data_IF_488867106117
#
_entry.id   IF_488867106117
#
_cell.length_a   1.000
_cell.length_b   1.000
_cell.length_c   1.000
_cell.angle_alpha   90.00
_cell.angle_beta   90.00
_cell.angle_gamma   90.00
#
_symmetry.space_group_name_H-M   'P 1'
#
loop_
_entity.id
_entity.type
_entity.pdbx_description
1 polymer ?
#
# COMPACT_ATOMS: atom_id res chain seq x y z
N UNK A 1 25.61 11.66 -5.59
CA UNK A 1 25.00 10.60 -5.78
C UNK A 1 23.50 10.75 -6.42
N UNK A 2 22.98 10.22 -7.57
CA UNK A 2 21.65 10.55 -8.59
C UNK A 2 20.74 11.35 -7.76
N UNK A 3 20.35 12.47 -8.26
CA UNK A 3 19.11 13.12 -8.38
C UNK A 3 18.25 12.74 -8.59
N UNK A 4 17.75 11.67 -9.38
CA UNK A 4 16.98 11.02 -10.24
C UNK A 4 17.13 9.31 -10.63
N UNK A 5 16.12 9.03 -10.26
CA UNK A 5 16.18 6.99 -9.87
C UNK A 5 15.58 6.83 -11.11
N UNK A 6 16.04 5.62 -11.93
CA UNK A 6 15.07 5.59 -13.55
C UNK A 6 14.57 4.35 -12.94
N UNK A 7 13.01 3.65 -12.92
CA UNK A 7 12.80 2.59 -12.82
C UNK A 7 12.20 1.85 -13.79
N UNK A 8 12.79 0.41 -14.32
CA UNK A 8 12.84 -0.37 -15.47
C UNK A 8 11.77 -1.68 -15.03
N UNK A 9 10.79 -1.82 -16.20
CA UNK A 9 9.99 -3.25 -15.94
C UNK A 9 10.30 -3.60 -17.68
N UNK A 10 10.49 -5.19 -17.88
CA UNK A 10 11.02 -5.76 -18.94
C UNK A 10 12.13 -4.98 -20.28
N UNK A 11 12.61 -3.93 -19.51
CA UNK A 11 13.22 -2.89 -20.49
C UNK A 11 12.87 -1.97 -20.86
N UNK A 12 11.19 -1.55 -20.56
CA UNK A 12 10.54 -0.35 -20.15
C UNK A 12 10.63 0.49 -19.28
N UNK A 13 10.89 1.87 -19.49
CA UNK A 13 10.71 3.00 -18.35
C UNK A 13 9.59 2.96 -17.82
N UNK A 14 9.00 2.85 -16.31
CA UNK A 14 7.66 2.68 -15.60
C UNK A 14 7.72 3.98 -14.97
N UNK A 15 9.02 4.65 -14.17
CA UNK A 15 8.76 6.12 -13.69
C UNK A 15 10.51 6.43 -13.60
N UNK A 16 10.66 7.67 -13.93
CA UNK A 16 11.79 8.47 -13.63
C UNK A 16 12.06 9.81 -12.65
N UNK A 17 12.15 9.97 -11.46
CA UNK A 17 11.98 10.86 -10.43
C UNK A 17 12.97 11.11 -9.21
N UNK A 18 12.62 11.82 -8.25
CA UNK A 18 13.80 11.68 -7.27
C UNK A 18 13.16 10.26 -6.64
N UNK A 19 13.64 9.86 -5.06
CA UNK A 19 13.63 8.99 -4.50
C UNK A 19 12.66 8.79 -3.75
N UNK A 20 12.22 9.86 -3.28
CA UNK A 20 11.35 10.66 -2.51
C UNK A 20 9.86 10.78 -3.43
N UNK A 21 10.30 10.91 -5.06
CA UNK A 21 8.75 11.00 -5.12
C UNK A 21 8.42 9.31 -5.95
N UNK A 22 9.50 8.76 -6.13
CA UNK A 22 9.13 7.35 -6.52
C UNK A 22 8.31 6.44 -5.09
N UNK A 23 8.79 6.84 -4.25
CA UNK A 23 8.37 6.46 -2.52
C UNK A 23 6.75 6.70 -2.21
N UNK A 24 6.41 8.42 -2.54
CA UNK A 24 5.16 8.95 -2.21
C UNK A 24 4.69 9.19 -3.39
N UNK A 25 4.75 8.91 -4.53
CA UNK A 25 3.92 9.26 -5.68
C UNK A 25 4.53 8.52 -6.96
N UNK A 26 4.05 6.98 -6.75
CA UNK A 26 4.77 5.76 -7.52
C UNK A 26 3.40 6.12 -8.97
N UNK A 27 3.95 5.75 -9.90
CA UNK A 27 3.06 6.41 -11.06
C UNK A 27 1.92 5.09 -11.50
N UNK A 28 2.32 3.97 -10.93
CA UNK A 28 1.90 2.32 -11.27
C UNK A 28 2.18 1.26 -10.15
N UNK A 29 1.46 0.62 -10.15
CA UNK A 29 1.30 -0.59 -9.19
C UNK A 29 3.08 -1.12 -9.08
N UNK A 30 3.55 -1.25 -10.18
CA UNK A 30 5.25 -1.53 -10.25
C UNK A 30 5.91 -1.18 -9.53
N UNK A 31 5.92 0.19 -9.71
CA UNK A 31 6.45 1.33 -9.05
C UNK A 31 6.34 0.94 -7.27
N UNK A 32 5.24 1.12 -7.38
CA UNK A 32 4.62 1.43 -5.98
C UNK A 32 5.15 -0.41 -4.96
N UNK A 33 4.83 -1.09 -5.99
CA UNK A 33 5.14 -2.33 -4.98
C UNK A 33 6.84 -2.97 -5.02
N UNK A 34 7.89 -1.97 -5.79
CA UNK A 34 9.30 -2.24 -6.48
C UNK A 34 9.74 -1.35 -5.33
N UNK A 35 9.54 -0.02 -5.51
CA UNK A 35 10.02 0.88 -4.07
C UNK A 35 9.44 0.90 -2.82
N UNK A 36 10.76 0.62 -1.89
CA UNK A 36 10.12 0.22 -0.43
C UNK A 36 10.69 -1.09 0.11
N UNK A 37 11.15 -0.93 1.65
CA UNK A 37 11.17 -2.24 2.35
C UNK A 37 10.46 -1.95 3.48
N UNK A 38 9.60 -2.61 4.07
CA UNK A 38 8.67 -3.73 3.11
C UNK A 38 8.19 -2.81 1.72
N UNK A 39 7.60 -3.85 1.02
CA UNK A 39 6.91 -3.25 -0.11
C UNK A 39 5.07 -2.86 0.65
N UNK A 40 5.04 -2.03 -0.62
CA UNK A 40 3.39 -1.39 0.02
C UNK A 40 2.49 -2.83 -0.09
N UNK A 41 1.86 -2.42 0.43
CA UNK A 41 0.11 -3.61 0.71
C UNK A 41 0.00 -2.54 -0.25
N UNK A 42 -0.53 -3.61 -1.92
CA UNK A 42 -0.93 -3.66 -2.64
C UNK A 42 -2.24 -4.97 -3.07
N UNK A 43 -3.45 -4.71 -2.59
CA UNK A 43 -4.91 -5.65 -2.68
C UNK A 43 -6.15 -4.99 -3.54
N UNK A 44 -5.87 -6.31 -4.12
CA UNK A 44 -7.85 -5.67 -5.14
C UNK A 44 -8.62 -5.56 -3.88
N UNK A 45 -9.30 -4.74 -4.27
CA UNK A 45 -10.89 -4.23 -3.60
C UNK A 45 -11.77 -3.34 -4.72
N UNK A 46 -12.89 -3.00 -4.34
CA UNK A 46 -14.19 -2.51 -5.35
C UNK A 46 -14.65 -1.13 -4.05
N UNK A 47 -14.66 -0.51 -5.56
CA UNK A 47 -15.25 0.73 -4.27
C UNK A 47 -16.97 0.96 -5.14
N UNK A 48 -17.18 1.13 -3.76
CA UNK A 48 -18.59 0.69 -3.33
C UNK A 48 -19.62 1.80 -3.05
N UNK A 49 -20.70 2.38 -3.15
CA UNK A 49 -20.90 3.29 -2.61
C UNK A 49 -21.91 2.78 -1.53
N UNK A 50 -22.28 3.48 -0.30
CA UNK A 50 -22.39 3.16 0.79
C UNK A 50 -23.32 4.24 1.68
N UNK A 51 -24.40 5.01 2.03
CA UNK A 51 -24.50 6.55 2.56
C UNK A 51 -24.13 7.46 2.34
N UNK A 52 -24.18 7.49 0.62
CA UNK A 52 -23.65 8.37 -0.37
C UNK A 52 -21.96 8.86 -0.34
N UNK A 53 -21.54 8.12 0.24
CA UNK A 53 -19.88 7.70 -0.12
C UNK A 53 -19.30 6.58 -0.60
N UNK A 54 -18.41 6.80 -1.24
CA UNK A 54 -17.74 5.53 -1.69
C UNK A 54 -16.76 5.06 -0.45
N UNK A 55 -16.68 3.83 -0.77
CA UNK A 55 -15.85 2.45 0.55
C UNK A 55 -15.01 2.13 -0.76
N UNK A 56 -13.62 1.73 0.26
CA UNK A 56 -13.39 0.16 -0.46
C UNK A 56 -13.78 -1.28 0.67
N UNK A 57 -13.35 -1.92 -0.61
CA UNK A 57 -13.55 -3.24 0.32
C UNK A 57 -12.22 -3.98 0.51
N UNK A 58 -12.58 -4.15 1.88
CA UNK A 58 -11.66 -5.40 2.45
C UNK A 58 -11.74 -6.44 2.91
N UNK A 59 -11.70 -7.58 1.94
CA UNK A 59 -12.42 -8.54 2.21
C UNK A 59 -14.46 -8.31 2.21
N UNK A 60 -15.07 -8.67 3.63
CA UNK A 60 -15.78 -8.91 3.74
C UNK A 60 -16.07 -7.08 4.55
N UNK A 61 -15.64 -6.80 4.68
CA UNK A 61 -15.26 -5.29 5.24
C UNK A 61 -15.44 -4.31 4.64
N UNK A 62 -15.73 -3.05 4.75
CA UNK A 62 -16.08 -1.84 4.33
C UNK A 62 -15.21 -0.57 4.80
N UNK A 63 -14.17 -0.02 4.28
CA UNK A 63 -13.62 1.30 4.65
C UNK A 63 -13.94 2.38 3.98
N UNK A 64 -14.67 3.28 4.66
CA UNK A 64 -15.01 4.64 3.90
C UNK A 64 -13.79 5.66 3.93
N UNK A 65 -14.22 6.28 2.21
CA UNK A 65 -12.91 6.95 1.78
C UNK A 65 -12.85 8.04 2.39
N UNK A 66 -12.20 8.93 2.17
CA UNK A 66 -12.34 10.56 2.90
C UNK A 66 -11.94 11.35 1.98
N UNK A 67 -12.41 12.58 1.75
CA UNK A 67 -12.84 13.46 0.70
C UNK A 67 -11.73 13.84 0.27
N UNK A 68 -10.14 13.61 0.04
CA UNK A 68 -9.69 13.70 -0.70
C UNK A 68 -9.40 12.30 -2.19
N UNK A 69 -9.94 11.10 -1.11
CA UNK A 69 -9.92 10.02 -2.11
C UNK A 69 -11.19 9.85 -2.93
N UNK A 70 -12.33 10.60 -2.06
CA UNK A 70 -13.79 10.44 -2.35
C UNK A 70 -13.56 11.24 -4.34
N UNK A 71 -12.97 12.57 -4.35
CA UNK A 71 -13.01 13.11 -5.34
C UNK A 71 -12.52 12.89 -6.13
N UNK A 72 -11.47 12.00 -6.68
CA UNK A 72 -10.28 11.14 -7.06
C UNK A 72 -10.50 10.31 -8.00
N UNK A 73 -11.54 9.35 -7.45
CA UNK A 73 -12.25 8.11 -7.81
C UNK A 73 -12.90 7.86 -7.98
N UNK A 74 -14.10 9.26 -8.31
CA UNK A 74 -15.43 9.23 -8.44
C UNK A 74 -15.51 8.75 -9.66
N UNK A 75 -15.27 8.42 -10.97
CA UNK A 75 -15.23 8.31 -12.00
C UNK A 75 -15.05 6.57 -11.90
N UNK A 76 -14.32 6.22 -11.06
CA UNK A 76 -14.23 4.80 -10.81
C UNK A 76 -15.14 3.85 -9.94
N UNK A 77 -16.23 4.83 -9.58
CA UNK A 77 -17.70 4.54 -8.79
C UNK A 77 -18.14 2.94 -9.44
N UNK A 78 -17.99 2.13 -8.37
CA UNK A 78 -18.52 0.54 -8.63
C UNK A 78 -17.66 -0.15 -9.27
N UNK A 79 -16.21 -0.04 -9.61
CA UNK A 79 -15.01 -0.54 -10.54
C UNK A 79 -14.33 -1.39 -9.33
N UNK A 80 -13.72 -2.84 -9.61
CA UNK A 80 -12.94 -3.39 -9.52
C UNK A 80 -11.33 -2.40 -9.46
N UNK A 81 -10.44 -1.95 -8.33
CA UNK A 81 -9.15 -1.32 -8.06
C UNK A 81 -8.14 -2.11 -7.55
N UNK A 82 -6.79 -1.67 -7.48
CA UNK A 82 -6.09 -2.29 -6.52
C UNK A 82 -6.24 -0.87 -5.51
N UNK A 83 -6.11 -1.50 -4.08
CA UNK A 83 -5.62 -0.24 -3.19
C UNK A 83 -4.34 -0.93 -2.36
N UNK A 84 -3.65 0.46 -2.79
CA UNK A 84 -2.17 0.67 -2.12
C UNK A 84 -1.99 1.15 -0.55
N UNK A 85 -1.28 0.97 0.15
CA UNK A 85 -1.16 1.59 1.20
C UNK A 85 0.86 0.51 1.67
N UNK A 86 1.61 1.71 2.38
CA UNK A 86 2.90 1.53 2.80
C UNK A 86 3.17 1.24 4.38
N UNK A 87 3.29 0.16 4.49
CA UNK A 87 3.28 -0.98 6.03
C UNK A 87 3.28 0.41 6.96
N UNK A 88 4.09 1.31 7.03
CA UNK A 88 4.08 2.24 8.26
C UNK A 88 3.25 3.34 8.43
N UNK A 89 2.01 3.25 7.28
CA UNK A 89 0.78 4.21 7.41
C UNK A 89 -0.51 3.27 7.87
N UNK A 90 -0.04 1.77 8.37
CA UNK A 90 -1.46 0.74 8.78
C UNK A 90 -1.04 0.90 10.42
N UNK A 91 -2.16 1.47 11.25
CA UNK A 91 -2.37 1.64 12.73
C UNK A 91 -2.75 0.56 13.10
N UNK A 92 -2.12 -0.04 14.38
CA UNK A 92 -2.66 -1.48 14.97
C UNK A 92 -3.16 -1.37 16.36
N UNK A 93 -4.36 -1.95 16.79
CA UNK A 93 -5.38 -1.79 18.03
C UNK A 93 -5.42 -3.14 17.91
N UNK A 94 -5.29 -3.09 19.65
CA UNK A 94 -6.60 -4.16 20.35
C UNK A 94 -7.45 -4.13 20.13
N UNK A 95 -8.58 -2.75 20.43
CA UNK A 95 -9.92 -2.12 20.59
C UNK A 95 -10.22 -1.44 18.96
N UNK A 96 -11.28 -1.71 18.53
CA UNK A 96 -12.03 -0.65 17.19
C UNK A 96 -11.40 0.44 17.48
N UNK A 97 -10.48 1.09 16.54
CA UNK A 97 -10.65 2.56 15.92
C UNK A 97 -12.37 3.40 16.06
N UNK A 98 -12.35 4.40 16.13
CA UNK A 98 -13.66 5.11 16.12
C UNK A 98 -14.10 5.45 14.70
N UNK A 99 -13.34 5.51 14.11
CA UNK A 99 -13.73 5.61 12.78
C UNK A 99 -12.64 5.01 11.59
N UNK A 100 -13.21 4.34 10.41
CA UNK A 100 -12.27 3.70 9.37
C UNK A 100 -11.84 2.12 10.53
N UNK A 101 -12.42 1.60 11.16
CA UNK A 101 -12.03 0.23 11.66
C UNK A 101 -12.02 -0.75 11.11
N UNK A 102 -11.13 -1.17 10.64
CA UNK A 102 -11.22 -3.07 10.06
C UNK A 102 -10.46 -4.12 11.08
N UNK A 103 -11.32 -5.25 10.93
CA UNK A 103 -10.47 -6.19 11.71
C UNK A 103 -9.48 -7.06 11.00
N UNK A 104 -8.41 -7.64 11.80
CA UNK A 104 -7.92 -8.89 10.75
C UNK A 104 -7.42 -9.79 12.23
N UNK A 105 -6.72 -10.82 11.56
CA UNK A 105 -5.67 -12.05 12.48
C UNK A 105 -4.01 -11.26 12.36
N UNK A 106 -3.44 -11.43 13.78
CA UNK A 106 -2.26 -11.19 14.07
C UNK A 106 -1.88 -12.33 13.66
N UNK A 107 -1.04 -12.71 12.49
CA UNK A 107 -0.73 -14.01 12.34
C UNK A 107 0.90 -14.41 12.14
N UNK A 108 1.59 -13.62 12.05
CA UNK A 108 2.97 -13.53 12.14
C UNK A 108 3.84 -12.10 12.26
N UNK A 109 4.99 -12.21 13.11
CA UNK A 109 5.73 -11.11 13.31
C UNK A 109 6.88 -11.27 13.28
N UNK A 110 8.04 -10.07 12.96
CA UNK A 110 9.41 -10.47 12.76
C UNK A 110 9.96 -8.90 12.83
N UNK A 111 10.97 -9.52 13.49
CA UNK A 111 11.44 -8.32 14.86
C UNK A 111 12.73 -7.82 14.07
N UNK A 112 12.81 -6.33 13.80
CA UNK A 112 13.53 -5.49 12.75
C UNK A 112 14.87 -4.46 13.86
N UNK A 113 14.87 -4.28 15.18
CA UNK A 113 15.36 -4.15 16.22
C UNK A 113 14.44 -2.89 16.78
N UNK A 114 14.08 -1.59 16.30
CA UNK A 114 13.54 -0.62 16.92
C UNK A 114 12.02 -0.45 16.21
N UNK A 115 11.84 -1.70 15.94
CA UNK A 115 10.31 -1.66 15.40
C UNK A 115 10.18 -3.56 15.12
N UNK A 116 8.83 -3.55 14.33
CA UNK A 116 8.60 -5.15 13.83
C UNK A 116 7.54 -4.82 12.73
N UNK A 117 7.78 -5.59 11.64
CA UNK A 117 7.14 -6.15 11.16
C UNK A 117 5.48 -6.87 11.26
N UNK A 118 4.29 -6.21 11.53
CA UNK A 118 3.62 -7.08 11.52
C UNK A 118 2.41 -7.54 10.74
N UNK A 119 2.10 -9.01 10.52
CA UNK A 119 1.41 -9.68 9.44
C UNK A 119 -0.33 -9.75 9.87
N UNK A 120 -0.93 -9.23 9.07
CA UNK A 120 -2.74 -9.40 9.66
C UNK A 120 -3.21 -10.45 8.44
N UNK A 121 -3.75 -11.17 8.52
CA UNK A 121 -4.66 -12.01 7.74
C UNK A 121 -5.83 -11.29 7.59
N UNK A 122 -6.39 -10.72 6.53
CA UNK A 122 -7.43 -9.92 6.55
C UNK A 122 -8.15 -10.82 5.08
N UNK A 123 -9.08 -11.94 5.35
CA UNK A 123 -9.80 -12.43 4.58
C UNK A 123 -9.06 -13.62 4.15
N UNK A 124 -8.66 -13.47 2.75
CA UNK A 124 -7.72 -14.70 2.25
C UNK A 124 -6.22 -14.22 1.77
N UNK A 125 -5.92 -12.92 2.02
CA UNK A 125 -4.62 -12.04 2.14
C UNK A 125 -4.00 -11.48 3.36
N UNK A 126 -2.35 -11.28 3.14
CA UNK A 126 -2.10 -11.17 4.24
C UNK A 126 -1.78 -9.03 3.98
N UNK A 127 -1.62 -8.75 5.24
CA UNK A 127 -1.34 -7.40 5.04
C UNK A 127 -0.49 -6.74 6.31
N UNK A 128 0.85 -6.15 5.75
CA UNK A 128 1.96 -5.80 6.70
C UNK A 128 1.49 -4.46 7.46
N UNK A 129 1.69 -4.40 8.26
CA UNK A 129 2.11 -3.14 9.21
C UNK A 129 3.70 -2.57 10.08
N UNK A 130 4.09 -1.78 9.71
CA UNK A 130 5.49 -1.32 10.51
C UNK A 130 4.91 -0.96 11.54
N UNK A 131 5.11 -0.70 12.79
CA UNK A 131 5.45 -0.78 14.20
C UNK A 131 6.36 -0.84 14.80
N UNK A 132 6.81 0.86 15.75
CA UNK A 132 7.38 0.94 16.57
C UNK A 132 7.76 -0.05 17.71
N UNK A 133 8.53 -0.48 18.16
CA UNK A 133 9.12 -1.76 19.17
C UNK A 133 8.03 -1.31 20.41
N UNK A 134 8.07 -0.49 20.58
CA UNK A 134 7.05 -0.09 21.76
C UNK A 134 5.49 -0.47 22.08
N UNK A 135 5.09 0.20 20.54
CA UNK A 135 4.11 -0.66 20.54
C UNK A 135 3.60 -1.50 20.12
N UNK A 136 4.46 -2.10 19.39
CA UNK A 136 3.96 -3.36 19.22
C UNK A 136 4.15 -4.72 20.01
N UNK A 137 4.93 -4.23 21.12
CA UNK A 137 5.68 -5.48 22.06
C UNK A 137 4.82 -5.65 22.96
N UNK A 138 3.73 -4.76 23.59
CA UNK A 138 2.36 -4.92 24.23
C UNK A 138 1.45 -5.93 23.84
N UNK A 139 1.08 -5.63 22.58
CA UNK A 139 0.23 -6.29 21.71
C UNK A 139 0.74 -8.24 21.30
N UNK A 140 1.92 -7.76 21.32
CA UNK A 140 2.55 -9.50 20.73
C UNK A 140 2.84 -10.28 21.78
N UNK A 141 2.84 -9.59 23.12
CA UNK A 141 2.78 -10.07 24.45
C UNK A 141 1.56 -10.60 24.85
N UNK A 142 0.70 -10.36 24.26
CA UNK A 142 -0.98 -10.85 23.79
C UNK A 142 -1.40 -12.49 23.09
N UNK A 143 0.10 -12.71 22.58
CA UNK A 143 -0.17 -13.63 21.81
C UNK A 143 -0.13 -13.87 20.38
N UNK A 144 -0.01 -14.35 18.90
CA UNK A 144 -0.44 -14.36 17.80
C UNK A 144 -1.81 -15.13 17.96
N UNK A 145 -2.37 -15.08 16.13
CA UNK A 145 -3.41 -16.12 15.90
C UNK A 145 -4.84 -15.45 16.52
N UNK A 146 -5.04 -13.85 17.26
CA UNK A 146 -5.94 -13.17 17.84
C UNK A 146 -6.34 -11.74 16.93
N UNK A 147 -7.87 -11.93 16.86
CA UNK A 147 -8.36 -10.52 16.83
C UNK A 147 -7.66 -8.94 16.97
N UNK A 148 -7.51 -8.70 15.97
CA UNK A 148 -6.82 -7.12 16.46
C UNK A 148 -7.44 -6.10 15.45
N UNK A 149 -7.36 -4.95 15.55
CA UNK A 149 -8.13 -3.79 15.00
C UNK A 149 -6.74 -3.35 13.90
N UNK A 150 -7.60 -2.50 12.61
CA UNK A 150 -6.37 -1.78 12.09
C UNK A 150 -7.10 -0.67 11.60
N UNK A 151 -6.44 0.63 11.14
CA UNK A 151 -6.44 1.48 10.20
C UNK A 151 -5.79 1.98 9.40
N UNK A 152 -5.93 2.58 8.05
CA UNK A 152 -4.80 3.28 7.65
C UNK A 152 -4.80 4.89 7.35
N UNK A 153 -3.82 5.42 7.03
CA UNK A 153 -4.24 7.00 6.74
C UNK A 153 -3.96 7.02 5.13
N UNK A 154 -5.16 7.50 5.73
CA UNK A 154 -5.97 7.63 4.08
C UNK A 154 -5.60 8.73 3.27
N UNK A 155 -4.51 9.81 3.40
CA UNK A 155 -3.85 10.63 2.75
C UNK A 155 -3.01 9.93 2.43
N UNK A 156 -2.18 9.07 2.92
CA UNK A 156 -1.21 8.16 2.37
C UNK A 156 -1.27 6.88 1.59
N UNK A 157 -2.72 6.57 1.44
CA UNK A 157 -3.31 5.51 0.35
C UNK A 157 -3.03 5.86 -1.44
N UNK A 158 -3.21 5.27 -1.60
CA UNK A 158 -3.25 5.05 -3.25
C UNK A 158 -4.29 4.18 -4.17
N UNK A 159 -4.66 4.54 -5.11
CA UNK A 159 -5.47 3.70 -5.87
C UNK A 159 -5.17 3.55 -7.08
N UNK A 160 -5.34 2.43 -7.53
CA UNK A 160 -4.51 2.16 -9.00
C UNK A 160 -6.05 1.58 -9.77
N UNK A 161 -5.99 1.80 -10.93
CA UNK A 161 -6.78 1.17 -11.91
C UNK A 161 -6.75 -0.20 -12.20
N UNK A 162 -7.41 -1.32 -12.37
CA UNK A 162 -7.46 -2.76 -12.39
C UNK A 162 -7.01 -3.31 -13.79
N UNK A 163 -6.83 -2.50 -14.54
CA UNK A 163 -6.92 -2.14 -16.06
C UNK A 163 -5.82 -2.41 -16.52
N UNK A 164 -5.42 -1.17 -15.95
CA UNK A 164 -4.16 -0.14 -16.34
C UNK A 164 -3.33 -0.26 -15.69
N UNK A 165 -3.21 -0.12 -14.56
CA UNK A 165 -2.46 -0.26 -13.07
C UNK A 165 -1.98 1.07 -12.73
N UNK A 166 -2.08 1.66 -13.17
CA UNK A 166 -1.83 3.14 -13.50
C UNK A 166 -2.36 3.86 -12.04
N UNK A 167 -2.02 4.74 -11.24
CA UNK A 167 -2.11 5.18 -9.88
C UNK A 167 -2.97 6.39 -10.44
N UNK A 168 -4.36 6.16 -9.82
CA UNK A 168 -5.73 7.26 -10.60
C UNK A 168 -5.41 8.12 -9.59
N UNK A 169 -4.87 8.68 -8.75
CA UNK A 169 -4.22 9.83 -7.51
C UNK A 169 -3.18 11.10 -8.83
N UNK A 170 -2.38 10.18 -9.85
CA UNK A 170 -1.01 10.65 -10.25
C UNK A 170 -2.01 11.96 -11.51
N UNK A 171 -1.36 13.02 -11.79
CA UNK A 171 -1.31 13.50 -13.59
C UNK A 171 -0.29 13.16 -14.59
N UNK A 172 -1.20 12.82 -15.50
CA UNK A 172 -0.65 12.20 -16.43
C UNK A 172 0.97 13.01 -16.99
N UNK A 173 1.94 12.17 -17.17
CA UNK A 173 3.57 12.36 -16.97
C UNK A 173 4.16 12.82 -18.58
N UNK A 174 4.98 13.22 -19.11
CA UNK A 174 5.95 13.44 -20.00
C UNK A 174 7.65 13.40 -19.39
N UNK A 175 7.92 12.28 -20.49
CA UNK A 175 9.26 12.17 -19.73
C UNK A 175 10.64 13.19 -20.20
N UNK A 176 10.86 13.79 -18.94
CA UNK A 176 12.32 14.38 -19.79
C UNK A 176 13.83 13.52 -19.17
N UNK A 177 14.54 13.32 -19.79
CA UNK A 177 15.38 12.37 -19.50
C UNK A 177 16.71 13.29 -19.55
N UNK A 178 17.12 14.22 -18.20
CA UNK A 178 17.97 14.63 -17.47
C UNK A 178 18.82 14.23 -16.35
N UNK A 179 20.04 13.48 -16.07
CA UNK A 179 20.82 12.88 -14.91
C UNK A 179 20.01 11.23 -14.62
N UNK A 180 19.94 10.79 -14.83
CA UNK A 180 18.78 9.40 -14.66
C UNK A 180 20.24 8.47 -14.12
N UNK A 181 19.98 7.79 -12.84
CA UNK A 181 20.37 5.78 -12.08
C UNK A 181 19.39 5.25 -12.69
N UNK A 182 20.33 4.30 -13.55
CA UNK A 182 18.97 2.99 -13.69
C UNK A 182 18.78 1.89 -12.80
N UNK A 183 17.97 1.63 -12.15
CA UNK A 183 17.61 0.50 -10.77
C UNK A 183 17.20 -0.62 -11.83
N UNK A 184 17.67 -1.56 -11.89
CA UNK A 184 17.21 -2.99 -12.54
C UNK A 184 16.66 -3.97 -11.50
N UNK A 185 15.83 -4.82 -11.40
CA UNK A 185 15.74 -6.37 -10.58
C UNK A 185 16.63 -7.17 -11.06
N UNK A 186 16.99 -8.15 -10.33
CA UNK A 186 18.16 -9.22 -10.85
C UNK A 186 16.77 -10.91 -11.16
N UNK A 187 17.14 -10.86 -12.62
CA UNK A 187 16.27 -11.40 -12.98
C UNK A 187 16.60 -13.00 -12.45
N UNK A 188 16.09 -13.52 -11.74
CA UNK A 188 16.28 -15.09 -11.46
C UNK A 188 16.48 -15.50 -12.20
N UNK A 189 17.16 -16.01 -12.92
CA UNK A 189 17.01 -17.02 -14.04
C UNK A 189 17.16 -18.75 -13.42
N UNK A 190 16.23 -19.40 -14.11
CA UNK A 190 16.05 -20.87 -14.06
C UNK A 190 17.67 -21.45 -14.09
N UNK A 191 17.94 -22.11 -13.56
CA UNK A 191 19.09 -22.79 -13.62
C UNK A 191 18.72 -24.16 -14.75
N UNK A 192 19.56 -24.74 -14.82
CA UNK A 192 19.29 -25.72 -15.90
C UNK A 192 18.98 -27.45 -15.16
#
# INVERSE_FOLDING_TARGET
MGDRICVMKLGHIMQVDTPDNLYHQPKNMFVAGFIGAPEMNIRPSQLVEHGGRLHLTLGDQRLPLNDRLQSKVETHKNQQVFFGVRPEFVSLSDEPFAEGSCAGEMVRVENMGHEFFVYLRVADYELTARVPSDDAKPMIAKGLNRKVYFTFDLNKCHIFDAKTEQNSLCEPWSITMKNVLIKRHPLRHPGP
#
